data_IF_654452193005
#
_entry.id   IF_654452193005
#
_cell.length_a   1.000
_cell.length_b   1.000
_cell.length_c   1.000
_cell.angle_alpha   90.00
_cell.angle_beta   90.00
_cell.angle_gamma   90.00
#
_symmetry.space_group_name_H-M   'P 1'
#
loop_
_entity.id
_entity.type
_entity.pdbx_description
1 polymer ?
#
# COMPACT_ATOMS: atom_id res chain seq x y z
N UNK A 1 -2.48 -27.94 23.84
CA UNK A 1 -4.16 -26.69 23.94
C UNK A 1 -3.39 -25.51 23.86
N UNK A 2 -1.98 -25.23 23.55
CA UNK A 2 -1.73 -23.94 23.29
C UNK A 2 -1.65 -23.36 22.37
N UNK A 3 -2.60 -23.50 21.24
CA UNK A 3 -2.62 -23.21 19.72
C UNK A 3 -3.70 -22.81 19.46
N UNK A 4 -5.05 -23.03 19.74
CA UNK A 4 -6.10 -22.83 19.95
C UNK A 4 -6.50 -20.94 20.71
N UNK A 5 -6.26 -21.24 21.90
CA UNK A 5 -6.18 -19.90 22.62
C UNK A 5 -4.80 -18.54 22.09
N UNK A 6 -3.80 -19.11 21.33
CA UNK A 6 -3.13 -18.44 20.75
C UNK A 6 -3.55 -17.92 19.58
N UNK A 7 -4.01 -18.38 18.77
CA UNK A 7 -4.59 -17.87 17.99
C UNK A 7 -6.00 -17.02 18.23
N UNK A 8 -7.00 -17.32 19.17
CA UNK A 8 -8.12 -16.58 19.42
C UNK A 8 -7.86 -14.98 20.15
N UNK A 9 -6.20 -14.89 20.38
CA UNK A 9 -5.77 -13.59 20.80
C UNK A 9 -5.11 -12.97 19.50
N UNK A 10 -5.21 -13.29 18.63
CA UNK A 10 -4.66 -12.58 17.76
C UNK A 10 -5.50 -11.73 17.02
N UNK A 11 -6.95 -12.47 16.56
CA UNK A 11 -7.82 -12.60 15.99
C UNK A 11 -8.72 -11.04 16.61
N UNK A 12 -8.41 -11.32 18.23
CA UNK A 12 -8.92 -10.39 18.86
C UNK A 12 -8.48 -8.78 18.77
N UNK A 13 -6.95 -9.05 18.47
CA UNK A 13 -5.91 -7.77 18.66
C UNK A 13 -5.95 -7.73 17.26
N UNK A 14 -6.51 -8.36 16.21
CA UNK A 14 -6.56 -7.92 14.95
C UNK A 14 -8.20 -6.68 14.64
N UNK A 15 -9.35 -7.57 15.16
CA UNK A 15 -10.19 -6.67 15.20
C UNK A 15 -10.22 -5.47 15.88
N UNK A 16 -9.27 -5.51 16.90
CA UNK A 16 -9.38 -3.89 18.18
C UNK A 16 -8.53 -3.15 16.99
N UNK A 17 -6.99 -3.75 16.42
CA UNK A 17 -6.64 -3.01 15.46
C UNK A 17 -7.29 -2.24 14.64
N UNK A 18 -7.85 -3.05 13.47
CA UNK A 18 -9.44 -2.27 12.67
C UNK A 18 -9.87 -1.82 13.37
N UNK A 19 -10.53 -1.59 14.60
CA UNK A 19 -11.19 -0.52 15.18
C UNK A 19 -10.20 0.64 15.48
N UNK A 20 -9.42 0.43 15.82
CA UNK A 20 -8.56 1.63 16.13
C UNK A 20 -8.12 2.20 14.83
N UNK A 21 -8.19 1.29 13.36
CA UNK A 21 -7.73 2.42 12.54
C UNK A 21 -8.74 3.42 11.90
N UNK A 22 -10.09 2.77 11.90
CA UNK A 22 -11.32 3.01 11.83
C UNK A 22 -11.85 4.16 12.92
N UNK A 23 -11.76 4.11 13.51
CA UNK A 23 -11.84 5.45 14.66
C UNK A 23 -11.01 6.69 14.76
N UNK A 24 -9.41 6.26 13.54
CA UNK A 24 -8.85 7.64 13.51
C UNK A 24 -8.60 7.96 12.26
N UNK A 25 -9.76 7.59 11.16
CA UNK A 25 -9.72 8.04 10.22
C UNK A 25 -10.33 9.62 10.28
N UNK A 26 -9.64 10.59 9.16
CA UNK A 26 -9.90 11.85 9.78
C UNK A 26 -11.23 11.77 8.13
N UNK A 27 -12.05 12.51 8.51
CA UNK A 27 -12.85 12.95 7.26
C UNK A 27 -12.45 14.30 6.60
N UNK A 28 -12.04 14.77 7.08
CA UNK A 28 -11.40 16.46 6.92
C UNK A 28 -9.99 16.14 6.08
N UNK A 29 -9.30 15.27 6.58
CA UNK A 29 -7.72 14.77 5.73
C UNK A 29 -8.08 14.35 4.35
N UNK A 30 -9.48 13.07 4.44
CA UNK A 30 -9.88 11.76 3.71
C UNK A 30 -8.85 11.16 3.52
N UNK A 31 -8.23 10.80 5.26
CA UNK A 31 -7.14 10.17 5.27
C UNK A 31 -6.77 9.61 6.90
N UNK A 32 -5.68 8.72 7.12
CA UNK A 32 -5.12 8.91 8.50
C UNK A 32 -3.91 9.60 8.91
N UNK A 33 -4.53 10.66 10.01
CA UNK A 33 -2.70 11.15 10.14
C UNK A 33 -2.29 10.61 10.89
N UNK A 34 -0.94 10.64 10.98
CA UNK A 34 -0.08 10.48 11.38
C UNK A 34 0.00 10.65 13.17
N UNK A 35 -0.20 9.65 13.80
CA UNK A 35 -0.08 9.68 15.48
C UNK A 35 0.96 9.85 16.05
N UNK A 36 2.35 9.41 15.52
CA UNK A 36 3.26 9.52 16.42
C UNK A 36 3.92 10.90 16.82
N UNK A 37 3.77 10.62 18.12
CA UNK A 37 4.70 11.71 18.95
C UNK A 37 5.22 12.86 18.31
N UNK A 38 6.06 12.41 17.65
CA UNK A 38 7.47 12.98 16.77
C UNK A 38 7.04 13.49 15.75
N UNK A 39 5.80 13.34 15.66
CA UNK A 39 5.10 14.30 14.28
C UNK A 39 4.67 15.31 14.78
N UNK A 40 5.08 16.69 14.59
CA UNK A 40 4.45 18.00 15.68
C UNK A 40 3.72 18.53 14.65
N UNK A 41 3.64 18.56 12.92
CA UNK A 41 2.22 18.68 12.02
C UNK A 41 1.26 17.61 11.58
N UNK A 42 0.41 18.05 11.37
CA UNK A 42 -0.84 17.10 10.79
C UNK A 42 0.06 16.61 9.35
N UNK A 43 0.78 15.68 9.50
CA UNK A 43 1.25 14.71 8.56
C UNK A 43 0.67 13.61 7.51
N UNK A 44 0.28 13.93 6.36
CA UNK A 44 -0.71 12.73 5.80
C UNK A 44 0.39 12.29 4.53
N UNK A 45 0.59 10.45 5.04
CA UNK A 45 1.06 10.08 4.27
C UNK A 45 0.37 9.38 3.08
N UNK A 46 0.60 8.73 2.27
CA UNK A 46 0.00 7.88 1.48
C UNK A 46 1.33 6.42 1.24
N UNK A 47 1.93 6.57 2.14
CA UNK A 47 2.93 6.03 1.62
C UNK A 47 2.78 4.08 2.52
N UNK A 48 3.27 3.04 2.26
CA UNK A 48 3.07 2.13 2.42
C UNK A 48 3.70 1.92 4.37
N UNK A 49 4.70 2.17 4.26
CA UNK A 49 5.63 2.49 5.19
C UNK A 49 4.82 3.32 6.54
N UNK A 50 3.94 4.28 6.45
CA UNK A 50 3.01 4.91 7.06
C UNK A 50 2.01 5.93 6.38
N UNK A 51 0.79 5.43 6.19
CA UNK A 51 -0.32 5.98 5.55
C UNK A 51 -1.25 4.74 5.19
N UNK A 52 -2.13 5.51 4.08
CA UNK A 52 -2.95 5.13 3.41
C UNK A 52 -3.11 3.68 2.63
N UNK A 53 -2.09 3.69 1.67
CA UNK A 53 -0.96 2.51 1.33
C UNK A 53 -1.28 1.60 2.18
N UNK A 54 -0.54 1.45 3.02
CA UNK A 54 0.10 0.50 4.22
C UNK A 54 -1.22 0.20 4.87
N UNK A 55 -2.14 0.70 5.70
CA UNK A 55 -3.20 0.65 6.23
C UNK A 55 -4.23 0.32 5.13
N UNK A 56 -4.48 0.31 4.15
CA UNK A 56 -5.13 -0.49 2.86
C UNK A 56 -4.50 -1.79 2.74
N UNK A 57 -3.34 -2.20 2.71
CA UNK A 57 -2.40 -3.04 2.28
C UNK A 57 -3.16 -3.99 3.90
N UNK A 58 -2.54 -3.31 5.11
CA UNK A 58 -3.05 -4.57 6.20
C UNK A 58 -4.43 -4.87 6.50
N UNK A 59 -5.51 -4.21 5.82
CA UNK A 59 -7.01 -4.79 5.47
C UNK A 59 -7.14 -5.64 4.65
N UNK A 60 -6.78 -6.04 3.81
CA UNK A 60 -6.66 -6.99 2.63
C UNK A 60 -6.43 -8.12 3.01
N UNK A 61 -5.31 -7.87 4.23
CA UNK A 61 -5.10 -9.46 4.81
C UNK A 61 -5.71 -9.46 6.10
N UNK A 62 -6.78 -8.80 6.48
CA UNK A 62 -7.46 -9.05 7.27
C UNK A 62 -9.04 -9.09 6.71
N UNK A 63 -9.66 -9.63 5.59
CA UNK A 63 -10.85 -9.75 5.03
C UNK A 63 -11.43 -10.97 5.80
N UNK A 64 -11.14 -12.09 6.52
CA UNK A 64 -11.67 -12.91 6.66
C UNK A 64 -11.62 -13.14 8.18
N UNK A 65 -11.06 -12.14 8.82
CA UNK A 65 -11.14 -11.49 10.05
C UNK A 65 -12.45 -10.28 10.45
N UNK A 66 -12.62 -9.47 9.53
CA UNK A 66 -13.53 -8.12 9.84
C UNK A 66 -15.09 -8.44 9.57
N UNK A 67 -15.98 -7.69 10.16
CA UNK A 67 -17.26 -7.62 9.87
C UNK A 67 -16.95 -7.02 8.10
N UNK A 68 -17.60 -7.95 7.41
CA UNK A 68 -17.83 -7.19 5.81
C UNK A 68 -17.93 -5.85 5.38
N UNK A 69 -19.00 -4.87 6.34
CA UNK A 69 -19.09 -3.41 6.01
C UNK A 69 -18.18 -2.66 6.43
N UNK A 70 -17.26 -3.16 7.63
CA UNK A 70 -16.41 -2.23 8.58
C UNK A 70 -14.99 -2.85 7.25
N UNK A 71 -14.90 -3.64 7.02
CA UNK A 71 -14.07 -3.83 5.89
C UNK A 71 -13.76 -3.18 4.52
N UNK A 72 -15.11 -3.88 4.02
CA UNK A 72 -15.10 -2.74 3.17
C UNK A 72 -14.95 -1.30 2.87
N UNK A 73 -15.89 -0.66 3.85
CA UNK A 73 -15.07 0.67 4.63
C UNK A 73 -14.06 1.67 4.43
N UNK A 74 -13.51 0.61 4.93
CA UNK A 74 -12.09 1.18 5.35
C UNK A 74 -11.28 0.81 4.22
N UNK A 75 -11.16 -0.23 3.46
CA UNK A 75 -10.97 -0.16 2.46
C UNK A 75 -10.79 0.62 1.02
N UNK A 76 -12.20 1.00 1.11
CA UNK A 76 -12.71 2.11 -0.05
C UNK A 76 -12.05 3.43 0.38
N UNK A 77 -11.91 3.66 2.00
CA UNK A 77 -11.35 4.91 2.43
C UNK A 77 -9.47 5.25 1.77
N UNK A 78 -9.13 3.96 2.37
CA UNK A 78 -7.17 3.67 1.25
C UNK A 78 -7.42 3.72 0.09
N UNK A 79 -8.54 3.08 -0.29
CA UNK A 79 -8.43 3.12 -1.85
C UNK A 79 -8.22 5.01 -2.57
N UNK A 80 -9.30 5.40 -1.86
CA UNK A 80 -9.33 6.88 -2.12
C UNK A 80 -8.02 7.78 -1.81
N UNK A 81 -7.51 7.51 -0.96
CA UNK A 81 -6.91 8.39 -0.35
C UNK A 81 -5.21 7.99 -1.12
N UNK A 82 -5.31 6.72 -2.00
CA UNK A 82 -4.42 6.46 -2.60
C UNK A 82 -4.42 6.65 -3.96
N UNK A 83 -5.62 6.87 -4.60
CA UNK A 83 -6.01 7.05 -5.83
C UNK A 83 -5.56 8.39 -6.57
N UNK A 84 -4.61 9.60 -6.11
CA UNK A 84 -4.32 10.33 -6.60
C UNK A 84 -3.32 10.03 -7.92
N UNK A 85 -3.64 10.69 -9.28
CA UNK A 85 -2.81 10.25 -10.42
C UNK A 85 -1.82 10.54 -10.60
N UNK A 86 -1.18 11.86 -9.63
CA UNK A 86 0.02 11.97 -9.91
C UNK A 86 0.93 11.06 -8.90
N UNK A 87 2.17 9.97 -10.17
CA UNK A 87 3.08 9.44 -9.57
C UNK A 87 4.17 10.13 -8.24
N UNK A 88 4.09 11.43 -8.29
CA UNK A 88 4.44 11.70 -7.02
C UNK A 88 6.28 11.91 -7.32
N UNK A 89 7.28 11.80 -6.72
CA UNK A 89 8.90 12.33 -7.09
C UNK A 89 9.73 11.05 -6.95
N UNK A 90 9.15 9.84 -6.52
CA UNK A 90 9.59 8.44 -5.96
C UNK A 90 8.61 6.99 -6.39
N UNK A 91 9.24 6.23 -7.37
CA UNK A 91 9.09 5.04 -7.99
C UNK A 91 8.90 3.90 -6.58
N UNK A 92 9.68 3.50 -5.75
CA UNK A 92 9.60 2.87 -4.98
C UNK A 92 8.52 2.40 -4.11
N UNK A 93 8.75 0.71 -3.83
CA UNK A 93 7.38 0.16 -2.88
C UNK A 93 6.75 0.93 -1.39
N UNK A 94 7.92 0.86 -0.91
CA UNK A 94 8.13 1.76 0.42
C UNK A 94 6.86 2.95 0.67
N UNK A 95 7.09 4.57 0.10
CA UNK A 95 6.36 5.57 -0.01
C UNK A 95 6.66 6.49 -1.78
N UNK A 96 7.16 5.46 -2.61
CA UNK A 96 6.56 5.58 -3.52
C UNK A 96 5.14 4.86 -4.53
N UNK A 97 5.00 5.50 -5.91
CA UNK A 97 4.16 5.08 -6.25
C UNK A 97 3.73 3.81 -7.08
N UNK A 98 5.19 2.87 -7.01
CA UNK A 98 4.56 1.62 -7.12
C UNK A 98 3.63 0.96 -6.07
N UNK A 99 4.38 1.25 -4.97
CA UNK A 99 3.04 0.51 -3.58
C UNK A 99 2.11 0.82 -3.72
N UNK A 100 1.50 2.26 -4.10
CA UNK A 100 0.73 2.67 -4.14
C UNK A 100 -0.39 1.75 -5.67
N UNK A 101 0.32 1.82 -6.40
CA UNK A 101 -0.54 1.14 -7.64
C UNK A 101 -0.24 -0.52 -7.50
N UNK A 102 0.35 -1.13 -6.72
CA UNK A 102 0.30 -2.32 -6.23
C UNK A 102 -1.20 -2.62 -5.37
N UNK A 103 -1.09 -1.51 -3.96
CA UNK A 103 -2.32 -1.62 -3.86
C UNK A 103 -3.10 -1.61 -4.33
N UNK A 104 -3.73 -0.42 -4.96
CA UNK A 104 -5.16 0.06 -5.89
C UNK A 104 -5.10 -1.72 -6.58
N UNK A 105 -4.16 -2.46 -7.53
CA UNK A 105 -4.67 -3.30 -8.30
C UNK A 105 -4.84 -4.66 -7.18
N UNK A 106 -4.09 -5.08 -6.03
CA UNK A 106 -5.01 -5.71 -5.20
C UNK A 106 -6.46 -5.76 -4.20
N UNK A 107 -6.64 -4.46 -4.21
CA UNK A 107 -8.04 -3.85 -3.27
C UNK A 107 -8.62 -3.50 -4.31
N UNK A 108 -9.12 -3.22 -5.85
CA UNK A 108 -9.49 -3.43 -7.26
C UNK A 108 -10.41 -4.84 -7.27
N UNK A 109 -8.69 -5.78 -6.92
CA UNK A 109 -9.41 -7.47 -7.42
C UNK A 109 -10.00 -7.89 -6.03
N UNK A 110 -9.64 -7.36 -4.77
CA UNK A 110 -10.36 -8.17 -3.59
C UNK A 110 -11.76 -7.58 -3.44
N UNK A 111 -12.22 -6.07 -4.00
CA UNK A 111 -13.77 -5.53 -3.55
C UNK A 111 -14.37 -6.00 -4.94
N UNK A 112 -13.71 -6.48 -5.97
CA UNK A 112 -14.20 -6.85 -7.48
C UNK A 112 -14.57 -5.08 -8.09
N UNK A 113 -14.23 -4.35 -7.98
CA UNK A 113 -13.64 -3.20 -8.43
C UNK A 113 -13.07 -2.79 -9.67
N UNK A 114 -13.20 -3.28 -11.11
CA UNK A 114 -12.57 -2.82 -12.08
C UNK A 114 -11.92 -1.53 -12.67
N UNK A 115 -12.46 -0.14 -11.49
CA UNK A 115 -12.25 0.95 -11.73
C UNK A 115 -11.01 1.14 -10.72
N UNK A 116 -10.92 0.70 -9.44
CA UNK A 116 -9.94 0.90 -9.11
C UNK A 116 -8.56 -0.14 -9.28
N UNK A 117 -8.90 -1.19 -9.97
CA UNK A 117 -7.61 -1.63 -10.80
C UNK A 117 -7.45 -1.43 -11.75
N UNK A 118 -8.00 -0.26 -12.36
CA UNK A 118 -7.70 0.22 -13.83
C UNK A 118 -7.02 1.59 -13.25
N UNK A 119 -7.44 2.31 -11.99
CA UNK A 119 -6.72 3.10 -11.53
C UNK A 119 -5.06 2.64 -11.15
N UNK A 120 -4.43 1.65 -10.28
CA UNK A 120 -3.51 1.12 -10.51
C UNK A 120 -2.63 0.62 -11.20
N UNK A 121 -3.16 0.46 -12.47
CA UNK A 121 -2.91 0.10 -13.80
C UNK A 121 -2.48 1.11 -14.61
N UNK A 122 -2.86 2.40 -14.47
CA UNK A 122 -2.78 3.67 -14.97
C UNK A 122 -1.63 4.49 -14.19
N UNK A 123 -1.74 4.19 -12.65
CA UNK A 123 -0.52 4.75 -12.24
C UNK A 123 1.05 3.67 -12.46
N UNK A 124 1.21 2.40 -12.48
CA UNK A 124 1.90 1.67 -13.30
C UNK A 124 2.80 2.19 -14.75
N UNK A 125 1.84 2.05 -15.28
CA UNK A 125 1.93 2.29 -16.82
C UNK A 125 2.79 4.12 -17.01
N UNK A 126 2.39 5.24 -16.19
CA UNK A 126 3.05 6.18 -16.17
C UNK A 126 4.29 5.92 -15.53
N UNK A 127 4.38 5.09 -14.26
CA UNK A 127 5.67 4.70 -13.81
C UNK A 127 7.06 4.49 -15.11
N UNK A 128 6.09 3.08 -15.64
CA UNK A 128 7.05 2.55 -16.77
C UNK A 128 7.37 3.44 -18.00
N UNK A 129 6.60 4.19 -17.95
CA UNK A 129 6.88 5.08 -19.04
C UNK A 129 7.91 6.28 -18.99
N UNK A 130 8.23 6.74 -17.80
CA UNK A 130 8.95 7.87 -16.78
C UNK A 130 10.22 7.08 -17.10
N UNK A 131 10.58 6.07 -16.49
CA UNK A 131 11.56 5.33 -16.37
C UNK A 131 12.07 4.87 -17.61
N UNK A 132 11.35 4.47 -18.91
CA UNK A 132 11.80 4.48 -20.09
C UNK A 132 12.66 5.73 -21.43
N UNK A 133 12.10 6.86 -20.53
CA UNK A 133 12.48 8.28 -20.93
C UNK A 133 13.50 8.48 -20.20
N UNK A 134 13.77 8.33 -18.92
CA UNK A 134 14.41 9.41 -18.14
C UNK A 134 15.71 8.08 -17.48
N UNK A 135 15.74 6.88 -18.07
CA UNK A 135 17.25 5.53 -18.13
C UNK A 135 16.66 5.33 -16.78
N UNK A 136 15.60 4.93 -16.26
CA UNK A 136 15.71 3.99 -14.65
C UNK A 136 14.64 4.57 -14.01
N UNK A 137 14.32 4.32 -13.56
CA UNK A 137 13.34 4.03 -11.96
C UNK A 137 14.14 5.13 -10.84
N UNK A 138 13.06 6.29 -10.53
CA UNK A 138 13.05 7.20 -9.29
C UNK A 138 13.12 6.73 -8.08
N UNK A 139 14.30 6.25 -7.32
CA UNK A 139 13.65 5.28 -6.61
C UNK A 139 14.03 6.11 -4.60
N UNK A 140 15.55 7.17 -4.76
CA UNK A 140 15.48 8.06 -3.92
C UNK A 140 15.59 9.28 -4.28
N UNK A 141 15.40 10.41 -3.39
CA UNK A 141 15.85 11.77 -3.25
C UNK A 141 16.92 12.06 -3.41
N UNK A 142 17.55 12.35 -4.34
CA UNK A 142 18.75 13.42 -5.37
C UNK A 142 20.20 12.63 -5.18
N UNK A 143 20.81 13.54 -6.51
CA UNK A 143 21.81 13.57 -6.56
C UNK A 143 22.31 12.68 -6.80
N UNK A 144 24.04 12.62 -7.31
CA UNK A 144 24.47 11.82 -8.71
C UNK A 144 25.16 10.42 -7.30
N UNK A 145 24.69 9.43 -7.21
CA UNK A 145 25.09 8.19 -6.66
C UNK A 145 24.67 7.36 -7.08
N UNK A 146 24.82 6.88 -8.54
CA UNK A 146 24.43 5.97 -9.48
C UNK A 146 24.85 4.59 -9.22
N UNK A 147 25.15 3.97 -8.20
CA UNK A 147 25.05 2.32 -7.45
C UNK A 147 23.59 2.45 -7.26
N UNK A 148 23.17 1.37 -8.55
CA UNK A 148 22.02 1.12 -8.30
C UNK A 148 20.96 0.14 -6.63
N UNK A 149 19.87 1.74 -6.60
CA UNK A 149 19.75 0.90 -4.84
C UNK A 149 19.18 -0.47 -5.06
N UNK A 150 19.93 -1.35 -4.50
CA UNK A 150 19.43 -2.66 -4.72
C UNK A 150 18.17 -3.62 -3.42
N UNK A 151 18.00 -2.39 -2.71
CA UNK A 151 17.05 -2.73 -1.66
C UNK A 151 15.77 -3.40 -2.35
N UNK A 152 14.97 -4.14 -1.37
CA UNK A 152 13.54 -4.47 -1.59
C UNK A 152 12.39 -3.23 -1.59
N UNK A 153 12.67 -2.70 -0.45
CA UNK A 153 12.01 -1.61 -0.50
C UNK A 153 11.93 -0.15 -1.38
N UNK A 154 13.18 0.15 -1.05
CA UNK A 154 13.41 1.30 -1.15
C UNK A 154 14.16 1.77 -3.08
N UNK A 155 14.08 0.21 -3.83
CA UNK A 155 15.31 -0.28 -4.98
C UNK A 155 14.51 -0.86 -5.50
N UNK A 156 15.67 -0.91 -6.63
CA UNK A 156 15.41 -1.91 -7.90
C UNK A 156 14.91 -2.95 -7.74
N UNK A 157 15.08 -3.65 -6.88
CA UNK A 157 14.86 -5.35 -6.63
C UNK A 157 13.55 -5.46 -6.09
N UNK A 158 13.21 -4.21 -5.53
CA UNK A 158 11.42 -4.11 -5.20
C UNK A 158 10.29 -3.81 -6.68
N UNK A 159 11.30 -3.10 -7.62
CA UNK A 159 10.22 -2.62 -8.55
C UNK A 159 10.38 -4.10 -9.33
N UNK A 160 11.41 -4.47 -9.37
CA UNK A 160 11.68 -6.37 -10.12
C UNK A 160 10.26 -7.11 -10.04
N UNK A 161 10.78 -7.23 -8.60
CA UNK A 161 10.12 -8.14 -7.91
C UNK A 161 8.45 -7.93 -7.78
N UNK A 162 7.77 -6.58 -7.64
CA UNK A 162 6.40 -6.45 -7.99
C UNK A 162 5.90 -6.38 -9.50
N UNK A 163 7.00 -6.12 -10.45
CA UNK A 163 6.28 -6.14 -12.03
C UNK A 163 6.51 -7.80 -11.65
N UNK A 164 7.27 -8.25 -11.82
CA UNK A 164 6.80 -9.74 -11.98
C UNK A 164 6.16 -10.76 -11.02
N UNK A 165 5.63 -10.32 -9.92
CA UNK A 165 4.48 -10.47 -8.82
C UNK A 165 2.76 -9.96 -9.66
N UNK A 166 3.19 -8.74 -10.59
CA UNK A 166 1.91 -8.31 -11.02
C UNK A 166 1.85 -8.89 -12.43
N UNK A 167 2.65 -9.49 -13.02
CA UNK A 167 2.56 -10.19 -14.21
C UNK A 167 2.33 -11.83 -13.91
N UNK A 168 2.80 -12.53 -13.29
CA UNK A 168 2.51 -14.05 -12.20
C UNK A 168 1.98 -14.09 -11.39
N UNK A 169 0.82 -13.35 -11.13
CA UNK A 169 -0.19 -13.00 -9.44
C UNK A 169 -0.84 -14.99 -9.54
N UNK A 170 -0.06 -15.59 -9.83
CA UNK A 170 -0.96 -17.16 -9.86
C UNK A 170 0.32 -17.91 -8.60
N UNK A 171 1.63 -16.81 -9.21
CA UNK A 171 2.68 -17.97 -9.10
C UNK A 171 3.92 -17.26 -7.78
N UNK A 172 3.29 -15.81 -7.76
CA UNK A 172 4.25 -14.80 -7.26
C UNK A 172 3.00 -13.86 -6.13
N UNK A 173 3.14 -13.97 -5.07
CA UNK A 173 2.79 -13.27 -4.00
C UNK A 173 2.95 -11.94 -4.35
N UNK A 174 2.15 -10.58 -3.84
CA UNK A 174 2.52 -9.38 -3.65
C UNK A 174 3.37 -8.94 -2.63
N UNK A 175 4.31 -8.88 -2.34
CA UNK A 175 5.60 -8.87 -1.27
C UNK A 175 4.92 -7.90 -0.22
N UNK A 176 3.98 -6.63 -0.23
CA UNK A 176 3.10 -5.64 0.37
C UNK A 176 2.08 -6.20 0.92
N UNK A 177 1.38 -7.68 1.04
CA UNK A 177 0.21 -8.14 1.12
C UNK A 177 0.78 -9.41 2.39
N UNK A 178 0.52 -9.39 3.32
CA UNK A 178 0.54 -10.31 3.91
C UNK A 178 -1.36 -11.08 4.40
N UNK A 179 -1.03 -12.55 4.95
CA UNK A 179 -2.32 -13.45 4.36
C UNK A 179 -1.84 -13.91 3.29
#
# INVERSE_FOLDING_TARGET
MAGSAGQARFAEAAVAAARFVGAHYSPEDGTWPDLRPTVEDRFVGSGWCYGATGIGMALLGQRDILPSDTWELDVRRAVVASSDPDPGRRDSLCCGSLGRAVFLLEAGDALGAPDVSMAGQRLLAVLVRRADRTDGYRLEDGGPLRFEAPGLFRGAAGVGTALLSLHHRALLPSVLRWG
#
